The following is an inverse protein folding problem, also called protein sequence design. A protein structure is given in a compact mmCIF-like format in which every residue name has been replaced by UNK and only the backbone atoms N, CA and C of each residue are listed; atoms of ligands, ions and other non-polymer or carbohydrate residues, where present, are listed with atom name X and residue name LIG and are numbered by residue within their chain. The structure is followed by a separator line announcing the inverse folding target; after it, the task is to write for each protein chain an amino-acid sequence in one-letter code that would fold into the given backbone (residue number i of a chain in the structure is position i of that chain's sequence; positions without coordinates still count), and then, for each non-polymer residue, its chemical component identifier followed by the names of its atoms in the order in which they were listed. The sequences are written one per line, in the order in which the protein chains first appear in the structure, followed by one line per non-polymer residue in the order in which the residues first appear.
data_IF_099944897320
#
_entry.id   IF_099944897320
#
_cell.length_a   1.000
_cell.length_b   1.000
_cell.length_c   1.000
_cell.angle_alpha   90.00
_cell.angle_beta   90.00
_cell.angle_gamma   90.00
#
_symmetry.space_group_name_H-M   'P 1'
#
loop_
_entity.id
_entity.type
_entity.pdbx_description
1 polymer ?
#
# COMPACT_ATOMS: atom_id res chain seq x y z
N UNK A 1 11.09 -2.13 21.87
CA UNK A 1 11.12 -1.66 21.26
C UNK A 1 9.56 -2.37 20.38
N UNK A 2 8.48 -1.02 20.29
CA UNK A 2 7.09 -1.27 19.39
C UNK A 2 7.18 -1.65 17.99
N UNK A 3 6.92 -2.76 17.57
CA UNK A 3 7.23 -3.10 16.18
C UNK A 3 6.09 -2.75 15.26
N UNK A 4 6.78 -2.19 13.98
CA UNK A 4 5.88 -0.94 12.98
C UNK A 4 5.67 -1.92 11.95
N UNK A 5 5.05 -3.17 11.75
CA UNK A 5 4.89 -3.62 10.80
C UNK A 5 4.76 -3.50 9.20
N UNK A 6 3.19 -2.59 9.68
CA UNK A 6 2.47 -1.83 8.52
C UNK A 6 3.80 -0.69 7.81
N UNK A 7 4.08 0.02 8.42
CA UNK A 7 5.19 0.93 8.21
C UNK A 7 6.53 -0.16 7.37
N UNK A 8 6.86 -1.43 8.22
CA UNK A 8 7.75 -1.99 7.28
C UNK A 8 7.80 -2.47 6.19
N UNK A 9 6.77 -3.09 5.98
CA UNK A 9 6.30 -3.72 4.91
C UNK A 9 5.60 -2.59 3.86
N UNK A 10 5.13 -1.60 4.42
CA UNK A 10 4.50 -0.40 3.15
C UNK A 10 5.97 0.13 2.32
N UNK A 11 7.17 0.47 3.08
CA UNK A 11 8.49 1.14 2.96
C UNK A 11 9.18 0.45 2.49
N UNK A 12 8.96 -1.49 2.32
CA UNK A 12 9.82 -2.53 1.40
C UNK A 12 8.99 -2.41 0.07
N UNK A 13 7.99 -2.44 0.17
CA UNK A 13 7.14 -2.50 -1.01
C UNK A 13 7.27 -1.60 -2.07
N UNK A 14 7.08 0.29 -1.15
CA UNK A 14 7.93 1.13 -1.99
C UNK A 14 8.83 1.89 -2.57
N UNK A 15 9.97 1.08 -1.97
CA UNK A 15 11.38 1.04 -2.07
C UNK A 15 11.30 -0.19 -3.68
N UNK A 16 10.73 -1.66 -3.73
CA UNK A 16 10.89 -2.67 -4.50
C UNK A 16 9.92 -1.81 -5.82
N UNK A 17 8.68 -0.91 -5.65
CA UNK A 17 7.75 -0.44 -6.45
C UNK A 17 9.15 0.70 -6.87
N UNK A 18 9.65 1.54 -6.18
CA UNK A 18 10.42 2.50 -7.06
C UNK A 18 11.53 1.94 -8.12
N UNK A 19 12.07 0.74 -7.30
CA UNK A 19 13.21 0.18 -8.67
C UNK A 19 12.66 -0.55 -9.85
N UNK A 20 11.12 -1.01 -9.46
CA UNK A 20 10.27 -1.52 -10.82
C UNK A 20 10.15 -0.46 -11.91
N UNK A 21 9.83 0.89 -11.13
CA UNK A 21 9.28 1.81 -12.30
C UNK A 21 10.79 2.68 -12.83
N UNK A 22 11.90 2.00 -12.27
CA UNK A 22 13.06 2.76 -13.19
C UNK A 22 13.09 1.56 -14.29
N UNK A 23 13.23 0.36 -13.91
CA UNK A 23 13.23 -0.68 -15.22
C UNK A 23 12.23 -0.52 -16.54
N UNK A 24 10.92 -0.09 -16.16
CA UNK A 24 9.66 0.10 -16.66
C UNK A 24 10.08 0.92 -17.75
N UNK A 25 10.23 2.42 -17.12
CA UNK A 25 10.82 3.52 -17.70
C UNK A 25 11.84 3.23 -19.20
N UNK A 26 13.02 2.54 -18.74
CA UNK A 26 14.04 1.95 -19.41
C UNK A 26 13.28 1.17 -21.03
N UNK A 27 12.02 0.63 -20.54
CA UNK A 27 10.97 -0.23 -21.46
C UNK A 27 10.36 0.87 -22.57
N UNK A 28 10.51 2.16 -21.90
CA UNK A 28 9.40 2.76 -22.31
C UNK A 28 7.94 3.18 -21.65
N UNK A 29 7.83 2.04 -20.95
CA UNK A 29 6.55 2.31 -19.68
C UNK A 29 6.32 3.23 -19.01
N UNK A 30 6.05 4.13 -19.02
CA UNK A 30 5.92 5.60 -18.15
C UNK A 30 4.38 5.28 -17.39
N UNK A 31 3.16 5.04 -18.39
CA UNK A 31 1.68 5.29 -17.64
C UNK A 31 1.79 4.44 -16.57
N UNK A 32 2.09 3.31 -16.44
CA UNK A 32 2.14 2.29 -14.96
C UNK A 32 3.24 2.71 -14.43
N UNK A 33 4.30 2.78 -14.70
CA UNK A 33 5.20 3.08 -14.40
C UNK A 33 5.20 4.63 -13.51
N UNK A 34 4.31 5.73 -13.39
CA UNK A 34 3.98 6.82 -12.92
C UNK A 34 2.63 6.18 -11.93
N UNK A 35 1.90 5.50 -12.31
CA UNK A 35 0.58 5.04 -11.50
C UNK A 35 1.34 4.32 -10.26
N UNK A 36 1.76 3.27 -9.96
CA UNK A 36 2.51 2.20 -9.70
C UNK A 36 3.25 3.04 -8.92
N UNK A 37 3.92 3.96 -8.89
CA UNK A 37 4.82 4.83 -8.14
C UNK A 37 4.20 5.36 -6.96
N UNK A 38 2.96 6.34 -7.51
CA UNK A 38 2.05 7.24 -7.03
C UNK A 38 1.72 6.28 -5.70
N UNK A 39 0.35 5.11 -6.03
CA UNK A 39 -0.25 4.40 -5.62
C UNK A 39 0.91 3.96 -3.96
N UNK A 40 1.98 3.27 -4.73
CA UNK A 40 2.56 1.95 -3.78
C UNK A 40 3.21 3.38 -2.73
N UNK A 41 3.81 4.86 -3.18
CA UNK A 41 4.45 5.50 -2.29
C UNK A 41 3.12 5.97 -1.16
N UNK A 42 1.74 6.31 -2.08
CA UNK A 42 0.66 6.68 -0.78
C UNK A 42 0.19 6.06 0.18
N UNK A 43 0.41 4.56 -0.07
CA UNK A 43 0.06 3.60 0.63
C UNK A 43 1.33 3.87 1.87
N UNK A 44 2.56 3.91 1.87
CA UNK A 44 3.41 4.35 2.83
C UNK A 44 2.98 5.70 3.63
N UNK A 45 3.16 6.81 2.88
CA UNK A 45 2.77 7.55 3.07
C UNK A 45 1.92 7.94 4.41
N UNK A 46 0.52 7.53 4.05
CA UNK A 46 -0.46 7.83 4.52
C UNK A 46 -0.16 6.73 5.61
N UNK A 47 0.06 5.61 5.78
CA UNK A 47 0.23 4.72 7.12
C UNK A 47 1.18 5.83 7.84
N UNK A 48 2.21 6.11 7.23
CA UNK A 48 3.31 7.79 8.45
C UNK A 48 2.17 8.83 8.80
N UNK A 49 1.38 9.29 8.31
CA UNK A 49 0.36 10.31 8.57
C UNK A 49 -0.56 9.83 9.76
N UNK A 50 -0.98 8.30 9.65
CA UNK A 50 -1.83 8.19 10.48
C UNK A 50 -1.40 7.83 11.97
N UNK A 51 0.15 7.98 12.16
CA UNK A 51 0.73 8.09 13.61
C UNK A 51 0.41 9.39 14.14
N UNK A 52 0.07 10.14 13.11
CA UNK A 52 -0.04 11.66 13.67
C UNK A 52 -1.02 11.84 13.70
N UNK A 53 -1.78 11.46 13.86
CA UNK A 53 -3.29 11.34 13.46
C UNK A 53 -4.10 12.19 14.18
N UNK A 54 -5.26 13.85 14.18
CA UNK A 54 -5.63 14.51 14.64
C UNK A 54 -7.25 13.54 15.83
N UNK A 55 -7.03 12.53 16.36
CA UNK A 55 -8.15 11.69 16.74
C UNK A 55 -8.35 10.31 15.49
N UNK A 56 -9.06 9.83 16.45
CA UNK A 56 -9.75 8.46 15.75
C UNK A 56 -10.01 8.20 13.80
N UNK A 57 -11.28 9.17 14.17
CA UNK A 57 -11.60 9.13 12.85
C UNK A 57 -10.55 9.47 11.45
N UNK A 58 -9.52 10.78 11.95
CA UNK A 58 -8.65 11.17 11.23
C UNK A 58 -7.49 9.80 10.98
N UNK A 59 -7.20 8.92 11.95
CA UNK A 59 -6.45 7.68 11.87
C UNK A 59 -7.14 6.76 10.95
N UNK A 60 -8.35 6.60 10.81
CA UNK A 60 -9.29 5.77 10.11
C UNK A 60 -9.03 6.12 8.78
N UNK A 61 -9.55 7.42 8.25
CA UNK A 61 -9.37 7.88 7.22
C UNK A 61 -8.25 7.64 6.41
N UNK A 62 -7.09 7.63 7.52
CA UNK A 62 -5.40 7.78 6.62
C UNK A 62 -5.38 5.95 6.07
N UNK A 63 -5.91 5.46 7.03
CA UNK A 63 -5.89 3.96 7.17
C UNK A 63 -6.39 3.49 6.04
N UNK A 64 -7.96 4.11 5.56
CA UNK A 64 -8.75 3.90 4.08
C UNK A 64 -7.91 4.25 2.71
N UNK A 65 -7.53 5.22 2.91
CA UNK A 65 -6.74 5.98 1.88
C UNK A 65 -5.76 4.77 1.30
N UNK A 66 -4.68 4.16 2.42
CA UNK A 66 -3.75 3.40 2.05
C UNK A 66 -4.46 2.01 1.69
N UNK A 67 -5.75 1.78 2.04
CA UNK A 67 -5.94 0.50 1.92
C UNK A 67 -6.68 0.47 0.24
N UNK A 68 -7.00 1.59 -0.31
CA UNK A 68 -7.67 1.92 -1.64
C UNK A 68 -6.00 1.69 -2.51
N UNK A 69 -5.16 2.53 -1.97
CA UNK A 69 -3.96 2.92 -2.46
C UNK A 69 -2.93 1.25 -3.03
N UNK A 70 -3.40 0.39 -1.80
CA UNK A 70 -3.36 -1.16 -1.92
C UNK A 70 -3.57 -1.79 -3.29
N UNK A 71 -4.96 -1.50 -2.90
CA UNK A 71 -6.11 -2.35 -3.94
C UNK A 71 -5.54 -1.40 -5.37
N UNK A 72 -5.03 -0.60 -5.35
CA UNK A 72 -4.76 0.26 -7.32
C UNK A 72 -3.12 -0.89 -7.23
N UNK A 73 -2.27 -0.53 -6.11
CA UNK A 73 -1.12 -1.19 -6.68
C UNK A 73 -1.14 -2.33 -6.95
N UNK A 74 -2.31 -3.10 -6.26
CA UNK A 74 -2.11 -4.39 -7.05
C UNK A 74 -2.32 -4.79 -8.35
N UNK A 75 -3.68 -3.84 -8.90
CA UNK A 75 -4.40 -3.92 -9.73
C UNK A 75 -2.79 -3.36 -11.29
N UNK A 76 -2.22 -2.40 -10.87
CA UNK A 76 -1.47 -2.02 -11.86
C UNK A 76 0.04 -3.35 -11.64
N UNK A 77 0.36 -3.84 -10.49
CA UNK A 77 1.02 -5.17 -11.00
C UNK A 77 0.17 -6.20 -11.32
N UNK A 78 -0.98 -6.38 -11.71
CA UNK A 78 -1.55 -7.60 -12.59
C UNK A 78 -1.61 -6.99 -13.42
N UNK A 79 -1.41 -5.74 -14.08
CA UNK A 79 -1.98 -5.32 -15.54
C UNK A 79 -0.32 -5.40 -16.31
N UNK A 80 0.72 -5.47 -15.51
CA UNK A 80 1.96 -5.18 -15.50
C UNK A 80 2.40 -6.76 -16.10
N UNK A 81 2.52 -7.73 -14.84
CA UNK A 81 2.31 -8.83 -15.41
C UNK A 81 1.48 -9.60 -16.69
N UNK A 82 0.44 -9.17 -16.86
CA UNK A 82 -0.63 -9.50 -17.93
C UNK A 82 0.09 -9.08 -19.32
N UNK A 83 0.62 -8.40 -19.11
CA UNK A 83 1.08 -6.97 -20.36
C UNK A 83 2.91 -7.77 -20.56
N UNK A 84 3.55 -8.74 -19.71
CA UNK A 84 4.45 -9.28 -19.69
C UNK A 84 5.29 -8.41 -19.52
N UNK A 85 5.60 -7.07 -18.52
CA UNK A 85 6.47 -6.10 -18.05
C UNK A 85 7.37 -7.37 -17.19
N UNK A 86 6.00 -8.05 -15.99
CA UNK A 86 7.02 -8.61 -15.50
C UNK A 86 6.87 -10.35 -15.26
N UNK A 87 7.30 -10.96 -14.71
CA UNK A 87 7.01 -12.59 -14.54
C UNK A 87 6.23 -12.57 -13.56
N UNK A 88 5.71 -13.90 -13.64
CA UNK A 88 4.40 -14.13 -12.51
C UNK A 88 5.00 -14.53 -11.56
N UNK A 89 6.66 -14.97 -10.79
CA UNK A 89 7.41 -15.34 -9.99
C UNK A 89 7.59 -14.00 -9.48
N UNK A 90 7.60 -12.51 -10.30
CA UNK A 90 7.86 -10.91 -9.70
C UNK A 90 6.43 -10.56 -8.86
N UNK A 91 5.36 -10.72 -9.99
CA UNK A 91 3.80 -10.26 -9.89
C UNK A 91 3.72 -11.05 -8.06
N UNK A 92 3.90 -12.33 -8.04
CA UNK A 92 3.30 -13.08 -6.93
C UNK A 92 4.36 -12.34 -5.54
N UNK A 93 5.74 -12.14 -5.61
CA UNK A 93 5.77 -11.74 -4.63
C UNK A 93 5.86 -10.29 -4.49
N UNK A 94 5.30 -9.51 -5.20
CA UNK A 94 5.00 -8.16 -5.10
C UNK A 94 3.28 -8.15 -4.49
N UNK A 95 3.12 -8.57 -4.96
CA UNK A 95 1.24 -9.09 -4.55
C UNK A 95 1.10 -9.50 -3.55
N UNK A 96 2.39 -10.40 -2.78
CA UNK A 96 2.17 -11.21 -1.32
C UNK A 96 2.44 -9.93 -0.68
N UNK A 97 2.95 -8.64 -1.03
CA UNK A 97 3.19 -7.52 0.35
C UNK A 97 2.14 -6.70 0.10
N UNK A 98 1.64 -6.70 -1.21
CA UNK A 98 0.12 -5.79 -1.12
C UNK A 98 -0.80 -6.77 -0.18
N UNK A 99 -0.94 -8.09 -0.26
CA UNK A 99 -1.92 -8.65 0.25
C UNK A 99 -1.67 -8.74 1.81
N UNK A 100 -0.57 -8.91 2.42
CA UNK A 100 -0.42 -8.72 3.97
C UNK A 100 -1.02 -7.60 4.36
N UNK A 101 -0.02 -6.27 3.70
CA UNK A 101 -0.45 -4.91 4.16
C UNK A 101 -2.30 -4.49 4.48
N UNK A 102 -2.76 -5.50 2.70
CA UNK A 102 -4.32 -5.18 2.91
C UNK A 102 -5.15 -5.51 4.63
N UNK A 103 -4.49 -6.82 4.80
CA UNK A 103 -4.67 -8.23 6.54
C UNK A 103 -4.97 -6.65 7.34
N UNK A 104 -3.37 -6.22 7.63
CA UNK A 104 -3.10 -5.70 8.78
C UNK A 104 -3.80 -4.34 8.86
N UNK A 105 -3.99 -3.66 7.58
CA UNK A 105 -4.95 -2.37 7.09
C UNK A 105 -6.81 -2.94 7.52
N UNK A 106 -6.94 -3.19 7.32
CA UNK A 106 -8.45 -4.00 6.99
C UNK A 106 -8.46 -4.49 8.73
N UNK A 107 -7.69 -4.97 9.71
CA UNK A 107 -7.79 -5.50 10.98
C UNK A 107 -7.40 -4.23 11.97
N UNK A 108 -6.19 -3.10 11.41
CA UNK A 108 -6.39 -1.92 12.05
C UNK A 108 -7.68 -1.33 12.33
N UNK A 109 -8.11 -1.19 10.84
CA UNK A 109 -9.26 0.13 10.58
C UNK A 109 -10.56 -0.92 11.27
N UNK A 110 -11.09 -1.93 11.48
CA UNK A 110 -12.01 -2.72 12.14
C UNK A 110 -11.93 -2.33 13.78
N UNK A 111 -10.90 -2.42 13.84
CA UNK A 111 -10.39 -2.15 15.33
C UNK A 111 -10.67 -0.98 15.71
N UNK A 112 -10.23 0.05 14.70
CA UNK A 112 -10.65 1.43 15.27
C UNK A 112 -11.87 1.80 15.10
N UNK A 113 -12.77 1.11 14.12
CA UNK A 113 -14.16 1.74 14.23
C UNK A 113 -14.87 1.01 15.52
N UNK A 114 -14.43 -0.09 15.78
CA UNK A 114 -15.02 -0.70 16.94
C UNK A 114 -15.00 0.24 18.19
N UNK A 115 -13.71 0.60 18.71
CA UNK A 115 -13.63 1.55 19.03
C UNK A 115 -14.22 2.89 19.09
N UNK A 116 -13.88 3.54 18.14
CA UNK A 116 -14.78 4.80 18.19
C UNK A 116 -16.32 4.56 18.61
N UNK A 117 -16.89 3.59 17.89
CA UNK A 117 -17.62 3.25 18.36
C UNK A 117 -18.02 3.43 19.92
N UNK A 118 -17.16 2.39 20.45
CA UNK A 118 -17.32 2.15 22.13
C UNK A 118 -17.40 3.97 22.52
N UNK A 119 -16.54 4.99 21.95
CA UNK A 119 -16.36 5.41 22.66
C UNK A 119 -17.55 6.37 22.75
N UNK A 120 -17.97 6.92 21.47
CA UNK A 120 -19.62 7.48 21.11
C UNK A 120 -20.90 7.00 22.00
N UNK A 121 -21.20 5.95 22.24
CA UNK A 121 -21.47 5.06 23.13
C UNK A 121 -20.94 4.92 24.72
#
# INVERSE_FOLDING_TARGET
MREDKLGDLSMELSVEVLQLTKELRTKHENVIANQIGRSATSICANIAESKYAHGRADFIAKLEISLKETNETSKWLEMLWKSDYIDEARYKALDRKCSTIRFLLVKSITTAKKNLNISKG
#
